data_IF_277194748267
#
_entry.id   IF_277194748267
#
_cell.length_a   1.000
_cell.length_b   1.000
_cell.length_c   1.000
_cell.angle_alpha   90.00
_cell.angle_beta   90.00
_cell.angle_gamma   90.00
#
_symmetry.space_group_name_H-M   'P 1'
#
loop_
_entity.id
_entity.type
_entity.pdbx_description
1 polymer ?
#
# COMPACT_ATOMS: atom_id res chain seq x y z
N UNK A 1 0.74 -0.70 6.75
CA UNK A 1 -0.08 -1.58 7.32
C UNK A 1 -1.50 -1.55 5.86
N UNK A 2 -1.59 -2.28 5.21
CA UNK A 2 -2.77 -2.93 4.05
C UNK A 2 -3.47 -2.93 4.55
N UNK A 3 -4.72 -2.59 4.37
CA UNK A 3 -6.23 -2.83 4.57
C UNK A 3 -6.86 -3.34 3.61
N UNK A 4 -7.58 -4.38 3.58
CA UNK A 4 -8.17 -5.49 2.52
C UNK A 4 -9.52 -5.56 2.53
N UNK A 5 -9.97 -5.21 1.50
CA UNK A 5 -11.64 -5.87 1.35
C UNK A 5 -11.41 -7.53 0.59
N UNK A 6 -11.97 -8.74 1.24
CA UNK A 6 -11.56 -9.65 0.94
C UNK A 6 -12.56 -10.55 -0.09
N UNK A 7 -13.50 -9.64 -0.67
CA UNK A 7 -14.38 -9.93 -1.41
C UNK A 7 -14.26 -9.61 -2.74
N UNK A 8 -13.33 -10.65 -3.49
CA UNK A 8 -12.66 -10.38 -4.82
C UNK A 8 -14.24 -10.41 -5.86
N UNK A 9 -14.85 -10.94 -5.86
CA UNK A 9 -16.21 -10.95 -6.18
C UNK A 9 -17.65 -9.98 -6.32
N UNK A 10 -17.76 -9.37 -5.46
CA UNK A 10 -18.93 -8.85 -4.62
C UNK A 10 -18.64 -7.38 -4.24
N UNK A 11 -18.75 -6.40 -5.22
CA UNK A 11 -19.01 -4.98 -4.93
C UNK A 11 -20.03 -4.59 -3.34
N UNK A 12 -19.61 -5.29 -2.56
CA UNK A 12 -20.54 -4.64 -1.64
C UNK A 12 -20.45 -3.09 -1.08
N UNK A 13 -21.81 -2.17 -1.13
CA UNK A 13 -21.40 -0.73 -1.13
C UNK A 13 -21.49 -0.31 0.79
N UNK A 14 -21.71 -1.67 1.33
CA UNK A 14 -21.58 -1.60 2.58
C UNK A 14 -19.70 -1.97 3.04
N UNK A 15 -19.15 -2.71 2.86
CA UNK A 15 -17.87 -2.84 2.52
C UNK A 15 -16.67 -1.55 2.18
N UNK A 16 -17.08 -1.25 1.13
CA UNK A 16 -16.51 0.24 0.68
C UNK A 16 -17.03 1.01 1.62
N UNK A 17 -17.98 1.55 1.83
CA UNK A 17 -18.16 2.61 2.87
C UNK A 17 -17.37 2.39 4.56
N UNK A 18 -17.77 1.53 4.92
CA UNK A 18 -16.97 0.82 6.22
C UNK A 18 -15.45 0.66 5.91
N UNK A 19 -14.68 0.44 4.84
CA UNK A 19 -13.08 0.66 4.75
C UNK A 19 -12.76 2.19 4.72
N UNK A 20 -13.62 3.23 4.00
CA UNK A 20 -13.54 4.51 4.21
C UNK A 20 -13.40 5.36 5.09
N UNK A 21 -14.48 4.68 6.37
CA UNK A 21 -15.41 5.42 7.24
C UNK A 21 -14.38 5.17 8.23
N UNK A 22 -13.09 4.13 7.70
CA UNK A 22 -12.54 3.75 9.13
C UNK A 22 -10.98 4.26 8.47
N UNK A 23 -10.29 4.63 7.46
CA UNK A 23 -9.72 5.27 7.10
C UNK A 23 -9.59 6.85 7.74
N UNK A 24 -11.08 7.58 7.11
CA UNK A 24 -11.40 8.89 7.75
C UNK A 24 -11.13 8.95 9.32
N UNK A 25 -11.65 7.76 10.02
CA UNK A 25 -11.56 8.09 11.78
C UNK A 25 -10.08 7.97 11.91
N UNK A 26 -9.19 7.01 11.22
CA UNK A 26 -8.02 6.90 11.49
C UNK A 26 -7.05 8.15 11.33
N UNK A 27 -8.02 8.85 10.42
CA UNK A 27 -7.27 10.63 10.35
C UNK A 27 -7.47 11.24 11.28
N UNK A 28 -8.65 11.25 11.43
CA UNK A 28 -9.21 12.63 12.19
C UNK A 28 -8.77 12.13 13.47
N UNK A 29 -8.03 10.95 13.63
CA UNK A 29 -7.47 10.70 15.28
C UNK A 29 -6.27 11.12 15.13
N UNK A 30 -5.50 11.46 14.15
CA UNK A 30 -3.92 11.44 13.48
C UNK A 30 -3.39 10.41 13.48
N UNK A 31 -4.23 9.13 13.36
CA UNK A 31 -3.18 7.86 13.08
C UNK A 31 -2.33 7.58 12.11
N UNK A 32 -2.79 8.29 10.81
CA UNK A 32 -2.11 8.22 9.76
C UNK A 32 -1.61 9.21 9.49
N UNK A 33 -0.42 8.84 9.13
CA UNK A 33 0.94 9.51 8.38
C UNK A 33 0.66 10.12 6.61
N UNK A 34 0.07 9.10 6.28
CA UNK A 34 -0.09 8.72 4.40
C UNK A 34 -0.78 7.87 4.32
N UNK A 35 -1.54 7.80 3.29
CA UNK A 35 -2.33 6.55 2.40
C UNK A 35 -2.38 6.91 1.10
N UNK A 36 -3.12 5.46 0.51
CA UNK A 36 -3.06 5.53 -0.93
C UNK A 36 -3.92 4.30 -1.06
N UNK A 37 -4.65 4.64 -2.23
CA UNK A 37 -5.96 3.52 -2.72
C UNK A 37 -4.76 2.54 -3.40
N UNK A 38 -4.73 1.52 -3.11
CA UNK A 38 -4.19 0.87 -4.30
C UNK A 38 -5.35 0.38 -6.02
N UNK A 39 -4.20 0.83 -6.55
CA UNK A 39 -5.30 1.03 -8.40
C UNK A 39 -4.26 0.10 -9.49
N UNK A 40 -3.99 0.55 -10.22
CA UNK A 40 -3.58 -0.05 -11.71
C UNK A 40 -1.89 -0.10 -11.19
N UNK A 41 -1.63 -1.47 -11.49
CA UNK A 41 -0.66 -2.03 -11.22
C UNK A 41 -0.41 -2.97 -9.30
N UNK A 42 -1.09 -3.02 -9.02
CA UNK A 42 -1.79 -3.40 -7.86
C UNK A 42 -0.88 -2.73 -6.89
N UNK A 43 -0.44 -3.54 -5.73
CA UNK A 43 0.06 -2.91 -4.52
C UNK A 43 1.54 -2.67 -4.95
N UNK A 44 2.15 -3.13 -5.86
CA UNK A 44 3.60 -2.75 -6.29
C UNK A 44 3.81 -1.61 -6.76
N UNK A 45 2.92 -1.30 -7.68
CA UNK A 45 2.74 0.43 -8.27
C UNK A 45 2.28 1.29 -7.05
N UNK A 46 1.39 1.25 -6.15
CA UNK A 46 1.33 1.85 -5.50
C UNK A 46 2.32 1.87 -4.10
N UNK A 47 2.88 1.06 -3.37
CA UNK A 47 3.95 1.44 -2.58
C UNK A 47 5.27 2.41 -3.48
N UNK A 48 5.42 1.72 -4.50
CA UNK A 48 6.40 2.99 -5.60
C UNK A 48 5.55 4.08 -5.64
N UNK A 49 4.54 4.52 -5.62
CA UNK A 49 4.14 6.01 -5.51
C UNK A 49 3.99 6.44 -4.29
N UNK A 50 3.84 5.55 -2.97
CA UNK A 50 4.31 6.26 -1.92
C UNK A 50 5.55 6.72 -1.75
N UNK A 51 6.31 6.10 -1.95
CA UNK A 51 7.88 6.51 -2.05
C UNK A 51 8.57 7.66 -3.00
N UNK A 52 7.63 7.83 -4.46
CA UNK A 52 8.41 9.29 -4.76
C UNK A 52 8.48 10.14 -4.59
N UNK A 53 7.75 10.59 -3.63
CA UNK A 53 7.27 12.36 -3.64
C UNK A 53 8.39 12.36 -2.59
N UNK A 54 8.72 11.86 -1.35
CA UNK A 54 9.51 12.16 -0.01
C UNK A 54 10.84 11.42 0.09
N UNK A 55 11.44 10.75 -1.34
CA UNK A 55 12.39 9.63 -1.33
C UNK A 55 12.40 8.44 0.05
N UNK A 56 10.61 8.39 0.57
CA UNK A 56 11.34 7.21 1.69
C UNK A 56 10.98 6.00 1.12
N UNK A 57 11.99 5.11 1.92
CA UNK A 57 12.25 3.64 1.48
C UNK A 57 10.76 3.04 2.06
N UNK A 58 11.08 1.45 1.25
CA UNK A 58 9.83 0.67 1.77
C UNK A 58 11.00 -1.08 1.71
N UNK A 59 10.20 -1.05 3.21
CA UNK A 59 10.95 -2.63 2.96
C UNK A 59 9.62 -3.34 3.28
N UNK A 60 8.70 -4.13 2.65
CA UNK A 60 7.61 -5.07 2.82
C UNK A 60 8.34 -6.56 2.79
N UNK A 61 7.76 -7.19 3.30
CA UNK A 61 7.13 -8.93 3.52
C UNK A 61 5.80 -8.89 3.30
N UNK A 62 5.82 -10.02 2.10
CA UNK A 62 4.16 -10.80 1.80
C UNK A 62 3.96 -12.37 2.25
N UNK A 63 3.13 -12.74 2.19
CA UNK A 63 3.45 -14.17 2.08
C UNK A 63 3.67 -14.71 0.57
N UNK A 64 4.53 -15.74 1.12
CA UNK A 64 5.13 -16.38 -0.38
C UNK A 64 4.34 -17.03 -1.36
N UNK A 65 3.36 -17.46 -0.55
CA UNK A 65 2.63 -18.65 -1.54
C UNK A 65 1.28 -17.49 -2.40
N UNK A 66 1.41 -16.69 -1.92
CA UNK A 66 0.24 -15.44 -3.10
C UNK A 66 1.35 -14.54 -3.36
N UNK A 67 2.46 -14.50 -3.38
CA UNK A 67 3.43 -13.39 -3.85
C UNK A 67 2.80 -12.44 -4.99
N UNK A 68 2.82 -13.06 -6.00
CA UNK A 68 2.81 -12.44 -7.31
C UNK A 68 1.06 -12.15 -7.37
N UNK A 69 0.20 -12.25 -6.70
CA UNK A 69 -1.43 -12.78 -6.78
C UNK A 69 -1.28 -11.32 -6.00
N UNK A 70 -0.69 -11.11 -4.73
CA UNK A 70 -0.86 -9.95 -3.66
C UNK A 70 -0.21 -8.59 -3.97
N UNK A 71 0.80 -9.01 -5.07
CA UNK A 71 1.50 -7.53 -5.29
C UNK A 71 0.56 -7.31 -6.58
N UNK A 72 0.20 -8.17 -7.33
CA UNK A 72 -0.17 -7.16 -8.70
C UNK A 72 -1.76 -6.96 -8.31
N UNK A 73 -2.31 -7.85 -8.15
CA UNK A 73 -3.91 -7.43 -7.57
C UNK A 73 -4.61 -6.08 -7.32
N UNK A 74 -5.07 -5.91 -8.31
CA UNK A 74 -5.57 -4.40 -8.08
C UNK A 74 -7.19 -4.88 -7.59
N UNK A 75 -7.90 -5.45 -6.41
CA UNK A 75 -8.55 -5.53 -5.80
C UNK A 75 -8.66 -4.64 -4.35
N UNK A 76 -9.63 -3.73 -4.40
CA UNK A 76 -9.86 -2.69 -3.11
C UNK A 76 -9.10 -2.73 -1.77
N UNK A 77 -7.91 -2.25 -1.97
CA UNK A 77 -7.38 -1.66 -0.56
C UNK A 77 -7.34 -0.89 -0.41
N UNK A 78 -6.40 -0.51 0.49
CA UNK A 78 -5.72 1.12 0.70
C UNK A 78 -4.68 1.34 1.87
N UNK A 79 -3.61 1.47 1.25
CA UNK A 79 -2.33 1.60 1.88
C UNK A 79 -2.05 2.44 3.05
N UNK A 80 -2.29 2.44 4.17
CA UNK A 80 -1.65 3.52 5.20
C UNK A 80 -0.11 3.57 6.14
N UNK A 81 0.40 4.35 5.92
CA UNK A 81 1.18 4.56 7.04
C UNK A 81 0.75 5.08 8.45
N UNK A 82 1.74 4.29 9.39
CA UNK A 82 1.23 4.67 11.03
C UNK A 82 2.88 5.10 11.33
N UNK A 83 2.69 5.59 12.43
CA UNK A 83 3.91 5.69 13.53
C UNK A 83 4.24 4.90 14.49
N UNK A 84 5.09 4.13 14.70
CA UNK A 84 4.85 2.76 15.41
C UNK A 84 4.67 2.93 16.23
N UNK A 85 4.44 4.20 17.17
CA UNK A 85 3.89 4.32 18.68
C UNK A 85 2.38 4.24 18.36
N UNK A 86 2.04 4.36 17.08
CA UNK A 86 0.43 4.37 17.07
C UNK A 86 -0.47 3.14 16.40
N UNK A 87 0.88 2.17 15.82
CA UNK A 87 0.11 1.01 15.42
C UNK A 87 -0.97 0.25 16.20
N UNK A 88 -0.97 0.14 17.52
CA UNK A 88 -1.91 -0.99 18.48
C UNK A 88 -2.59 0.11 18.18
N UNK A 89 -3.20 1.32 18.40
CA UNK A 89 -4.20 2.39 18.25
C UNK A 89 -5.07 1.85 17.06
N UNK A 90 -4.08 2.05 16.07
CA UNK A 90 -4.76 1.79 14.34
C UNK A 90 -5.25 0.48 14.53
N UNK A 91 -4.67 -0.65 14.75
CA UNK A 91 -5.08 -2.06 14.50
C UNK A 91 -6.63 -2.41 15.40
N UNK A 92 -6.63 -1.63 16.86
CA UNK A 92 -7.73 -1.58 17.53
C UNK A 92 -8.76 -0.86 16.82
N UNK A 93 -8.73 0.33 16.25
CA UNK A 93 -9.54 0.97 15.28
C UNK A 93 -10.25 0.07 14.31
N UNK A 94 -9.14 -0.81 13.63
CA UNK A 94 -9.90 -1.63 12.11
C UNK A 94 -10.45 -2.52 12.83
N UNK A 95 -10.19 -3.21 13.66
CA UNK A 95 -10.96 -4.45 14.12
C UNK A 95 -11.94 -4.72 14.83
N UNK A 96 -12.54 -3.31 15.97
CA UNK A 96 -13.65 -3.26 15.89
C UNK A 96 -14.66 -2.24 14.81
N UNK A 97 -14.22 -2.19 14.45
CA UNK A 97 -14.83 -1.49 12.25
C UNK A 97 -14.60 -2.89 11.45
N UNK A 98 -14.54 -3.96 12.19
CA UNK A 98 -14.62 -5.33 11.50
C UNK A 98 -13.80 -5.68 9.67
N UNK A 99 -12.70 -4.19 9.75
CA UNK A 99 -12.13 -4.08 8.88
C UNK A 99 -10.85 -5.01 8.61
N UNK A 100 -10.58 -6.17 7.96
CA UNK A 100 -9.50 -7.25 7.60
C UNK A 100 -8.18 -6.33 7.23
N UNK A 101 -7.07 -6.60 7.86
CA UNK A 101 -5.60 -5.47 7.52
C UNK A 101 -4.65 -6.88 7.79
N UNK A 102 -3.51 -6.73 7.01
CA UNK A 102 -2.03 -6.95 7.22
C UNK A 102 -1.11 -6.01 7.30
N UNK A 103 -0.09 -6.30 8.38
CA UNK A 103 1.02 -5.13 8.38
C UNK A 103 1.91 -5.94 7.32
N UNK A 104 2.13 -5.13 6.32
CA UNK A 104 3.27 -5.54 5.71
C UNK A 104 4.29 -5.12 5.29
N UNK A 105 4.72 -4.49 6.31
CA UNK A 105 6.32 -4.05 6.44
C UNK A 105 6.49 -1.91 6.97
N UNK A 106 7.60 -2.09 6.83
CA UNK A 106 8.01 -0.92 7.27
C UNK A 106 8.78 0.19 6.28
N UNK A 107 8.37 1.85 6.41
CA UNK A 107 9.35 2.38 5.61
C UNK A 107 10.41 3.05 6.28
N UNK A 108 11.61 3.14 5.47
CA UNK A 108 13.04 3.34 5.85
C UNK A 108 13.42 4.93 5.48
N UNK A 109 14.95 5.61 5.90
CA UNK A 109 15.73 5.97 5.54
C UNK A 109 16.72 6.10 3.87
N UNK A 110 16.37 4.63 3.48
CA UNK A 110 17.34 3.86 2.54
C UNK A 110 16.60 4.59 1.22
N UNK A 111 16.66 5.04 0.24
CA UNK A 111 16.39 5.63 -0.80
C UNK A 111 15.81 4.33 -1.60
N UNK A 112 15.14 2.86 -1.08
CA UNK A 112 15.29 1.78 -2.01
C UNK A 112 14.00 1.00 -1.19
N UNK A 113 13.20 0.18 -2.76
CA UNK A 113 12.34 -0.43 -2.38
C UNK A 113 12.42 -2.17 -2.10
N UNK A 114 12.40 -2.76 -1.59
CA UNK A 114 12.54 -3.99 -0.92
C UNK A 114 11.39 -4.55 -0.97
N UNK A 115 10.97 -5.84 -1.33
CA UNK A 115 9.77 -6.68 -1.22
C UNK A 115 9.82 -8.07 -1.46
N UNK A 116 10.35 -9.08 0.03
CA UNK A 116 10.52 -10.09 -0.06
C UNK A 116 11.54 -10.81 -0.66
N UNK A 117 12.66 -9.82 -0.60
CA UNK A 117 13.75 -10.41 -1.11
C UNK A 117 13.78 -10.95 -2.79
N UNK A 118 12.63 -10.39 -3.34
CA UNK A 118 12.07 -10.28 -5.27
C UNK A 118 12.36 -9.21 -5.79
N UNK A 119 12.13 -8.29 -5.10
CA UNK A 119 12.10 -6.62 -5.52
C UNK A 119 13.13 -5.62 -4.73
N UNK A 120 14.33 -5.22 -5.41
CA UNK A 120 15.32 -4.30 -5.03
C UNK A 120 15.50 -3.14 -5.38
N UNK A 121 15.01 -2.29 -5.38
CA UNK A 121 15.11 -1.35 -6.44
C UNK A 121 15.22 0.15 -5.90
N UNK A 122 15.92 1.20 -6.60
CA UNK A 122 16.30 2.62 -6.52
C UNK A 122 14.55 3.10 -6.60
N UNK A 123 14.21 3.89 -5.42
CA UNK A 123 13.24 4.72 -5.35
C UNK A 123 13.52 5.54 -7.12
N UNK A 124 14.83 6.18 -7.45
CA UNK A 124 15.04 6.60 -8.70
C UNK A 124 14.73 6.27 -9.73
N UNK A 125 15.40 4.79 -9.58
CA UNK A 125 14.98 3.85 -10.75
C UNK A 125 13.66 3.63 -11.40
N UNK A 126 12.75 3.13 -9.73
CA UNK A 126 11.12 3.35 -10.08
C UNK A 126 10.60 3.88 -10.85
N UNK A 127 11.13 5.05 -10.07
CA UNK A 127 10.51 6.45 -10.65
C UNK A 127 10.49 7.05 -12.04
N UNK A 128 11.66 6.54 -12.92
CA UNK A 128 12.08 6.93 -13.94
C UNK A 128 11.50 5.98 -15.02
N UNK A 129 10.92 4.41 -14.47
CA UNK A 129 11.16 3.64 -15.26
C UNK A 129 9.15 4.06 -15.39
N UNK A 130 8.26 4.48 -14.24
CA UNK A 130 7.04 4.76 -14.19
C UNK A 130 7.12 6.19 -14.73
N UNK A 131 7.88 7.04 -15.10
CA UNK A 131 7.79 8.13 -15.85
C UNK A 131 7.74 7.97 -17.21
N UNK A 132 8.76 7.57 -17.54
CA UNK A 132 9.39 7.07 -19.13
C UNK A 132 9.25 6.01 -20.23
N UNK A 133 8.17 5.39 -19.27
CA UNK A 133 8.00 3.50 -20.36
C UNK A 133 7.30 3.77 -21.08
N UNK A 134 6.26 5.15 -20.87
CA UNK A 134 5.39 5.10 -22.20
C UNK A 134 6.28 6.04 -23.04
N UNK A 135 6.89 7.28 -22.77
CA UNK A 135 7.29 7.70 -23.50
C UNK A 135 8.48 7.07 -24.39
N UNK A 136 9.30 6.22 -23.95
CA UNK A 136 10.43 5.63 -24.59
C UNK A 136 9.81 4.35 -26.07
N UNK A 137 8.40 3.76 -25.45
CA UNK A 137 7.66 3.19 -26.62
C UNK A 137 7.25 3.82 -27.84
N UNK A 138 6.77 5.01 -27.50
CA UNK A 138 6.26 5.69 -28.00
C UNK A 138 7.14 6.79 -29.42
N UNK A 139 8.28 6.82 -28.93
CA UNK A 139 9.76 7.68 -29.94
C UNK A 139 10.43 6.40 -30.33
N UNK A 140 10.70 5.22 -29.91
CA UNK A 140 10.90 4.03 -30.70
C UNK A 140 10.43 3.45 -31.62
#
# INVERSE_FOLDING_TARGET
LKVKNNDVCHFSNKNYSALLNSVIDLGAKNLVLSSRVVTRGGLAVSLCKMSFHNSVGIAANMDEGSFDIDLFNENLSIIIEVDNKNVAEAQKTLETNNIPFDIIGATSSKEMIMINNKVDISIKEAENAWGTSLRKKLLS
#
